data_IF_285789902042
#
_entry.id   IF_285789902042
#
_cell.length_a   1.000
_cell.length_b   1.000
_cell.length_c   1.000
_cell.angle_alpha   90.00
_cell.angle_beta   90.00
_cell.angle_gamma   90.00
#
_symmetry.space_group_name_H-M   'P 1'
#
loop_
_entity.id
_entity.type
_entity.pdbx_description
1 polymer ?
#
# COMPACT_ATOMS: atom_id res chain seq x y z
N UNK A 1 1.78 -13.44 1.91
CA UNK A 1 0.49 -12.81 0.36
C UNK A 1 -0.62 -12.14 1.06
N UNK A 2 -0.86 -12.63 1.92
CA UNK A 2 -2.14 -11.90 2.61
C UNK A 2 -1.63 -10.17 2.77
N UNK A 3 -0.67 -9.53 3.26
CA UNK A 3 -0.51 -8.49 2.88
C UNK A 3 -0.17 -7.74 2.17
N UNK A 4 0.26 -8.20 1.05
CA UNK A 4 0.53 -7.87 -0.55
C UNK A 4 -1.15 -7.50 -1.03
N UNK A 5 -2.06 -7.92 -0.67
CA UNK A 5 -4.01 -8.43 -0.93
C UNK A 5 -4.05 -7.12 0.05
N UNK A 6 -4.23 -7.17 1.38
CA UNK A 6 -4.14 -6.16 1.91
C UNK A 6 -3.30 -4.20 1.19
N UNK A 7 -2.62 -4.41 1.20
CA UNK A 7 -1.72 -3.82 0.92
C UNK A 7 -2.50 -2.10 -0.42
N UNK A 8 -2.99 -1.25 0.85
CA UNK A 8 -3.35 -0.08 0.03
C UNK A 8 -2.39 1.03 -0.34
N UNK A 9 -2.38 0.12 -1.61
CA UNK A 9 -1.07 0.92 -2.38
C UNK A 9 -1.35 2.38 -3.02
N UNK A 10 -2.58 2.72 -3.18
CA UNK A 10 -3.32 3.93 -3.76
C UNK A 10 -2.73 5.15 -2.57
N UNK A 11 -3.64 4.73 -1.47
CA UNK A 11 -3.21 5.29 -0.03
C UNK A 11 -1.68 5.55 0.16
N UNK A 12 -0.88 4.50 -0.17
CA UNK A 12 0.25 4.53 0.23
C UNK A 12 1.51 5.72 -0.89
N UNK A 13 0.80 5.81 -2.26
CA UNK A 13 0.98 6.32 -3.60
C UNK A 13 0.73 7.68 -3.04
N UNK A 14 -0.47 8.19 -2.35
CA UNK A 14 -0.55 9.26 -2.08
C UNK A 14 0.12 9.94 -1.31
N UNK A 15 0.34 9.39 0.17
CA UNK A 15 0.81 10.19 0.97
C UNK A 15 2.26 10.45 0.77
N UNK A 16 2.96 9.00 -0.13
CA UNK A 16 4.55 9.43 -0.79
C UNK A 16 4.02 9.55 -2.27
N UNK A 17 3.74 10.58 -1.99
CA UNK A 17 3.57 11.91 -3.99
C UNK A 17 5.10 11.35 -4.54
N UNK A 18 6.13 12.10 -4.02
CA UNK A 18 7.64 11.61 -4.68
C UNK A 18 7.78 10.12 -5.36
N UNK A 19 6.83 9.13 -4.89
CA UNK A 19 7.30 7.86 -5.61
C UNK A 19 6.41 7.77 -6.43
N UNK A 20 5.60 7.96 -6.92
CA UNK A 20 4.59 8.54 -8.47
C UNK A 20 5.29 9.77 -9.34
N UNK A 21 6.29 9.94 -8.74
CA UNK A 21 6.68 11.33 -9.77
C UNK A 21 8.12 10.26 -10.03
N UNK A 22 8.76 9.87 -9.36
CA UNK A 22 9.78 8.54 -10.10
C UNK A 22 9.49 7.18 -10.87
N UNK A 23 8.10 7.32 -10.73
CA UNK A 23 7.39 6.20 -11.69
C UNK A 23 6.96 5.07 -10.89
N UNK A 24 6.66 4.98 -9.26
CA UNK A 24 6.50 3.97 -8.79
C UNK A 24 4.83 3.93 -8.41
N UNK A 25 4.15 3.96 -9.66
CA UNK A 25 2.55 3.95 -9.61
C UNK A 25 1.43 2.77 -10.24
N UNK A 26 2.21 1.77 -9.91
CA UNK A 26 1.52 0.56 -9.72
C UNK A 26 1.52 -0.21 -8.52
N UNK A 27 0.18 -1.05 -7.85
CA UNK A 27 0.23 -1.67 -6.72
C UNK A 27 1.98 -2.54 -6.96
N UNK A 28 2.18 -3.57 -7.37
CA UNK A 28 3.53 -3.92 -7.61
C UNK A 28 5.11 -3.26 -7.70
N UNK A 29 4.84 -2.19 -7.91
CA UNK A 29 6.12 -1.43 -7.97
C UNK A 29 5.84 -0.71 -6.62
N UNK A 30 5.03 -0.19 -5.94
CA UNK A 30 4.93 0.22 -4.60
C UNK A 30 4.81 -0.67 -3.46
N UNK A 31 4.08 -2.06 -3.20
CA UNK A 31 4.44 -3.33 -2.90
C UNK A 31 6.22 -3.08 -2.64
N UNK A 32 7.18 -3.79 -3.89
CA UNK A 32 8.34 -4.04 -3.86
C UNK A 32 9.16 -2.54 -3.13
N UNK A 33 8.60 -1.35 -3.45
CA UNK A 33 9.37 -0.25 -2.69
C UNK A 33 9.11 -0.47 -0.90
N UNK A 34 7.49 -1.05 -0.79
CA UNK A 34 7.19 -0.89 0.68
C UNK A 34 8.36 -2.13 1.68
N UNK A 35 8.80 -3.39 0.40
CA UNK A 35 8.83 -4.62 1.15
C UNK A 35 10.74 -4.28 0.90
N UNK A 36 11.21 -3.58 0.41
CA UNK A 36 12.80 -3.62 -0.21
C UNK A 36 13.43 -2.28 0.79
N UNK A 37 12.58 -0.95 0.55
CA UNK A 37 12.51 0.31 1.19
C UNK A 37 12.17 0.81 2.83
N UNK A 38 10.61 0.32 2.50
CA UNK A 38 9.48 0.84 3.40
C UNK A 38 9.49 0.47 5.09
N UNK A 39 9.44 -0.77 4.72
CA UNK A 39 9.76 -1.78 6.08
C UNK A 39 10.56 -1.63 6.44
N UNK A 40 11.99 -1.13 6.24
CA UNK A 40 13.05 -1.14 6.62
C UNK A 40 13.18 0.49 7.50
N UNK A 41 12.78 1.32 6.90
CA UNK A 41 12.72 3.10 7.31
C UNK A 41 11.73 3.28 7.77
N UNK A 42 10.85 2.29 8.31
CA UNK A 42 9.78 2.83 8.81
C UNK A 42 8.39 4.07 8.34
N UNK A 43 8.45 3.43 6.79
CA UNK A 43 7.16 4.23 6.51
C UNK A 43 5.98 3.38 6.90
N UNK A 44 5.14 3.67 6.25
CA UNK A 44 3.72 3.61 7.10
C UNK A 44 2.73 2.61 5.81
N UNK A 45 2.57 1.59 6.28
CA UNK A 45 1.76 0.37 5.75
C UNK A 45 0.41 0.86 6.11
N UNK A 46 -0.47 0.91 4.49
CA UNK A 46 -1.54 1.56 4.45
C UNK A 46 -2.42 -0.35 4.32
N UNK A 47 -3.59 -0.13 4.90
CA UNK A 47 -4.04 -1.45 5.33
C UNK A 47 -5.88 -1.15 4.65
N UNK A 48 -5.90 -2.08 3.62
CA UNK A 48 -7.52 -2.13 3.16
C UNK A 48 -7.79 -2.72 4.55
N UNK A 49 -8.98 -1.69 4.55
CA UNK A 49 -10.11 -2.00 5.40
C UNK A 49 -11.01 -2.74 4.90
N UNK A 50 -10.56 -4.50 5.01
CA UNK A 50 -12.05 -5.19 3.97
C UNK A 50 -13.06 -4.92 4.74
N UNK A 51 -13.31 -4.59 5.63
CA UNK A 51 -14.75 -4.58 6.86
C UNK A 51 -15.50 -3.56 6.70
N UNK A 52 -16.01 -3.39 5.87
CA UNK A 52 -17.64 -2.47 5.59
C UNK A 52 -18.48 -3.30 5.06
N UNK A 53 -18.83 -4.39 4.33
CA UNK A 53 -19.91 -5.42 3.75
C UNK A 53 -19.96 -6.20 4.82
N UNK A 54 -20.59 -5.73 5.62
CA UNK A 54 -21.26 -7.06 7.05
C UNK A 54 -22.40 -7.54 6.05
N UNK A 55 -23.08 -8.17 5.58
CA UNK A 55 -24.33 -8.73 5.23
C UNK A 55 -25.11 -8.49 6.22
N UNK A 56 -26.09 -7.04 6.37
CA UNK A 56 -27.43 -7.40 7.14
C UNK A 56 -28.23 -8.67 7.34
N UNK A 57 -28.02 -9.28 8.08
CA UNK A 57 -28.85 -10.51 8.00
C UNK A 57 -30.67 -10.18 9.12
#
# INVERSE_FOLDING_TARGET
MQEFVNFDWMNYLNYYSELRKSGINTKVKAWNHWLLIGKKEGYIFFELELEKIQPKG
#
